data_IF_407985036023
#
_entry.id   IF_407985036023
#
_cell.length_a   1.000
_cell.length_b   1.000
_cell.length_c   1.000
_cell.angle_alpha   90.00
_cell.angle_beta   90.00
_cell.angle_gamma   90.00
#
_symmetry.space_group_name_H-M   'P 1'
#
loop_
_entity.id
_entity.type
_entity.pdbx_description
1 polymer ?
#
# COMPACT_ATOMS: atom_id res chain seq x y z
N UNK A 1 -24.12 16.05 -11.49
CA UNK A 1 -22.45 15.27 -11.83
C UNK A 1 -21.60 15.80 -10.55
N UNK A 2 -21.63 17.00 -10.11
CA UNK A 2 -20.95 16.95 -8.54
C UNK A 2 -21.22 16.62 -8.25
N UNK A 3 -21.93 15.88 -7.47
CA UNK A 3 -22.57 14.81 -6.00
C UNK A 3 -21.91 13.78 -6.51
N UNK A 4 -21.23 13.17 -7.88
CA UNK A 4 -21.15 11.76 -7.99
C UNK A 4 -19.42 11.91 -7.95
N UNK A 5 -18.97 13.39 -8.40
CA UNK A 5 -17.29 13.51 -8.11
C UNK A 5 -17.07 13.73 -6.63
N UNK A 6 -18.11 14.25 -6.22
CA UNK A 6 -17.67 13.89 -4.58
C UNK A 6 -16.98 12.92 -4.08
N UNK A 7 -18.63 11.92 -4.32
CA UNK A 7 -18.44 10.66 -3.56
C UNK A 7 -17.54 9.68 -4.34
N UNK A 8 -17.38 9.77 -5.55
CA UNK A 8 -15.91 9.29 -6.20
C UNK A 8 -14.17 9.70 -5.33
N UNK A 9 -14.34 10.93 -5.26
CA UNK A 9 -13.25 11.36 -4.85
C UNK A 9 -12.97 11.26 -3.05
N UNK A 10 -14.37 11.20 -2.55
CA UNK A 10 -14.24 10.93 -1.08
C UNK A 10 -14.01 9.11 -0.40
N UNK A 11 -14.27 8.51 -1.75
CA UNK A 11 -13.76 7.02 -1.77
C UNK A 11 -12.74 6.71 -2.07
N UNK A 12 -12.11 7.12 -3.16
CA UNK A 12 -10.54 7.51 -3.62
C UNK A 12 -9.60 8.10 -2.31
N UNK A 13 -10.13 9.05 -1.56
CA UNK A 13 -9.43 9.55 -0.42
C UNK A 13 -9.20 8.35 0.47
N UNK A 14 -10.31 7.93 1.04
CA UNK A 14 -10.46 6.97 2.33
C UNK A 14 -9.50 5.78 1.80
N UNK A 15 -10.39 5.16 0.40
CA UNK A 15 -8.51 3.86 0.08
C UNK A 15 -7.18 4.52 -0.42
N UNK A 16 -6.48 5.87 -0.54
CA UNK A 16 -5.55 6.27 -0.12
C UNK A 16 -4.97 6.35 1.08
N UNK A 17 -5.81 6.64 2.02
CA UNK A 17 -5.59 6.71 3.47
C UNK A 17 -5.55 5.22 4.06
N UNK A 18 -6.86 4.52 3.92
CA UNK A 18 -6.15 2.68 4.50
C UNK A 18 -5.12 2.16 3.95
N UNK A 19 -4.89 2.76 2.32
CA UNK A 19 -3.83 1.70 1.70
C UNK A 19 -2.38 2.46 2.56
N UNK A 20 -2.43 3.50 2.65
CA UNK A 20 -1.26 4.10 3.62
C UNK A 20 -0.98 3.45 4.79
N UNK A 21 -2.22 3.90 5.69
CA UNK A 21 -1.83 3.09 6.71
C UNK A 21 -2.13 1.69 6.79
N UNK A 22 -2.40 1.13 6.04
CA UNK A 22 -1.82 -0.52 5.66
C UNK A 22 -0.23 -0.97 5.76
N UNK A 23 0.03 -0.34 4.73
CA UNK A 23 1.44 -0.05 4.37
C UNK A 23 2.53 0.32 5.98
N UNK A 24 2.10 1.56 6.13
CA UNK A 24 2.82 1.98 7.83
C UNK A 24 2.55 0.80 8.78
N UNK A 25 1.62 0.21 8.97
CA UNK A 25 1.46 -0.46 9.91
C UNK A 25 2.32 -1.94 9.65
N UNK A 26 2.47 -2.16 8.57
CA UNK A 26 2.86 -3.40 7.67
C UNK A 26 4.65 -3.45 8.07
N UNK A 27 5.17 -2.28 7.92
CA UNK A 27 6.65 -1.83 8.05
C UNK A 27 7.16 -1.33 9.57
N UNK A 28 6.18 -0.98 10.51
CA UNK A 28 6.45 -0.95 12.00
C UNK A 28 6.15 -2.68 12.55
N UNK A 29 5.21 -3.52 11.68
CA UNK A 29 5.63 -4.64 12.74
C UNK A 29 6.49 -5.75 11.97
N UNK A 30 6.93 -5.03 10.74
CA UNK A 30 8.60 -5.63 10.34
C UNK A 30 9.27 -5.31 11.00
N UNK A 31 9.59 -4.10 11.42
CA UNK A 31 10.58 -3.27 11.90
C UNK A 31 10.99 -4.02 13.42
N UNK A 32 9.30 -4.19 14.27
CA UNK A 32 9.56 -5.01 15.43
C UNK A 32 9.66 -6.41 15.73
N UNK A 33 9.22 -7.05 14.76
CA UNK A 33 8.72 -8.53 14.93
C UNK A 33 9.83 -9.18 13.89
N UNK A 34 10.98 -8.59 12.99
CA UNK A 34 11.65 -9.15 12.15
C UNK A 34 12.61 -8.15 11.85
N UNK A 35 13.62 -7.66 12.44
CA UNK A 35 14.57 -7.21 12.48
C UNK A 35 15.34 -7.23 11.34
N UNK A 36 16.13 -8.57 11.59
CA UNK A 36 16.86 -9.46 10.33
C UNK A 36 15.77 -8.88 8.73
N UNK A 37 15.13 -8.76 8.50
CA UNK A 37 14.29 -8.80 7.54
C UNK A 37 14.30 -7.02 6.80
N UNK A 38 13.70 -6.44 8.05
CA UNK A 38 13.54 -5.07 8.08
C UNK A 38 15.28 -4.73 7.27
N UNK A 39 16.20 -5.24 7.97
CA UNK A 39 17.82 -4.84 7.39
C UNK A 39 17.84 -5.35 6.45
N UNK A 40 17.50 -6.39 5.70
CA UNK A 40 17.66 -6.67 4.67
C UNK A 40 16.70 -5.74 3.85
N UNK A 41 15.71 -5.46 3.84
CA UNK A 41 14.89 -4.12 2.81
C UNK A 41 15.33 -3.74 2.95
N UNK A 42 16.16 -2.79 3.97
CA UNK A 42 16.85 -1.24 3.95
C UNK A 42 18.06 -1.14 3.27
N UNK A 43 19.04 -2.71 3.15
CA UNK A 43 20.01 -2.83 2.08
C UNK A 43 20.10 -2.61 1.02
N UNK A 44 18.75 -3.36 0.52
CA UNK A 44 18.23 -3.50 -1.03
C UNK A 44 17.75 -1.87 -1.72
N UNK A 45 17.19 -1.16 -0.51
CA UNK A 45 17.25 0.19 -0.80
C UNK A 45 17.79 1.35 -0.02
N UNK A 46 19.44 1.33 -0.17
CA UNK A 46 20.33 2.24 0.76
C UNK A 46 20.33 3.84 0.30
N UNK A 47 19.81 4.34 -0.86
CA UNK A 47 19.98 5.25 -1.15
C UNK A 47 18.40 6.17 -0.74
N UNK A 48 17.85 5.49 -0.12
CA UNK A 48 16.51 5.96 0.49
C UNK A 48 16.78 5.98 2.12
N UNK A 49 16.29 6.98 2.84
CA UNK A 49 15.71 7.32 4.22
C UNK A 49 14.86 5.58 4.90
N UNK A 50 15.04 5.27 5.73
CA UNK A 50 15.34 3.92 6.70
C UNK A 50 14.03 3.41 6.31
N UNK A 51 12.98 4.34 7.08
CA UNK A 51 11.41 3.65 6.75
C UNK A 51 10.72 3.61 5.25
N UNK A 52 11.64 4.33 4.56
CA UNK A 52 10.86 4.29 3.09
C UNK A 52 11.22 3.57 2.08
N UNK A 53 12.91 3.34 2.43
CA UNK A 53 13.41 1.89 2.15
C UNK A 53 12.67 0.42 2.39
N UNK A 54 12.38 0.09 3.47
CA UNK A 54 11.50 -0.67 3.92
C UNK A 54 10.22 -0.57 2.88
N UNK A 55 9.50 0.57 2.96
CA UNK A 55 7.97 0.93 2.36
C UNK A 55 8.19 0.24 0.79
N UNK A 56 8.99 1.04 0.51
CA UNK A 56 9.13 0.74 -0.99
C UNK A 56 9.68 -1.12 -1.41
N UNK A 57 10.20 -1.22 -0.74
CA UNK A 57 10.90 -2.84 -1.05
C UNK A 57 9.89 -3.61 -1.13
N UNK A 58 8.89 -3.59 0.44
CA UNK A 58 7.61 -3.72 1.03
C UNK A 58 6.72 -4.29 -0.14
N UNK A 59 6.11 -3.16 -0.94
CA UNK A 59 5.44 -2.36 -1.88
C UNK A 59 5.87 -3.37 -3.01
N UNK A 60 7.28 -3.56 -3.09
CA UNK A 60 7.77 -4.07 -4.78
C UNK A 60 7.85 -5.72 -4.38
N UNK A 61 7.77 -6.48 -3.02
CA UNK A 61 7.90 -7.27 -2.85
C UNK A 61 6.48 -7.92 -2.71
N UNK A 62 5.14 -7.47 -2.46
CA UNK A 62 3.65 -7.52 -2.38
C UNK A 62 3.64 -7.61 -3.94
N UNK A 63 3.84 -6.54 -4.83
CA UNK A 63 3.72 -6.64 -6.57
C UNK A 63 4.53 -7.61 -7.29
N UNK A 64 5.70 -8.55 -6.78
CA UNK A 64 5.87 -9.05 -7.58
C UNK A 64 5.69 -10.75 -6.73
N UNK A 65 4.79 -10.79 -5.92
CA UNK A 65 4.59 -11.90 -5.38
C UNK A 65 6.04 -12.90 -4.38
N UNK A 66 7.09 -11.71 -4.22
CA UNK A 66 8.04 -12.08 -3.04
C UNK A 66 7.85 -12.25 -1.47
N UNK A 67 7.92 -13.61 -1.64
CA UNK A 67 8.14 -14.33 0.23
C UNK A 67 8.25 -13.28 1.37
N UNK A 68 6.98 -13.04 1.91
CA UNK A 68 6.95 -12.03 2.82
C UNK A 68 7.45 -13.19 4.44
N UNK A 69 7.77 -12.70 5.39
CA UNK A 69 8.35 -13.24 6.75
C UNK A 69 6.98 -13.80 7.18
N UNK A 70 7.13 -15.17 7.82
CA UNK A 70 5.92 -15.99 8.22
C UNK A 70 5.58 -15.76 9.19
N UNK A 71 4.92 -14.44 8.93
CA UNK A 71 3.86 -14.30 9.97
C UNK A 71 2.09 -13.94 9.88
N UNK A 72 1.04 -14.77 10.25
CA UNK A 72 0.10 -14.31 10.45
C UNK A 72 -0.64 -13.19 9.63
N UNK A 73 -0.50 -12.26 10.83
CA UNK A 73 -0.61 -10.83 10.49
C UNK A 73 -0.35 -10.07 9.36
N UNK A 74 0.87 -10.70 8.78
CA UNK A 74 1.97 -9.97 7.81
C UNK A 74 0.77 -10.23 6.61
N UNK A 75 0.47 -11.61 6.53
CA UNK A 75 -0.26 -12.12 5.42
C UNK A 75 -1.75 -11.70 5.10
N UNK A 76 -2.20 -11.22 6.25
CA UNK A 76 -3.68 -10.71 6.36
C UNK A 76 -3.54 -9.43 6.02
N UNK A 77 -2.77 -8.36 6.35
CA UNK A 77 -2.13 -6.92 5.45
C UNK A 77 -1.93 -7.48 4.65
N UNK A 78 -1.08 -8.43 4.25
CA UNK A 78 -0.79 -8.16 2.74
C UNK A 78 -1.93 -8.35 1.48
N UNK A 79 -2.64 -9.46 2.04
CA UNK A 79 -4.32 -9.43 1.29
C UNK A 79 -5.18 -8.43 1.27
N UNK A 80 -4.92 -7.36 2.65
CA UNK A 80 -6.04 -6.30 2.70
C UNK A 80 -5.04 -5.38 1.72
N UNK A 81 -3.85 -5.30 1.77
CA UNK A 81 -3.11 -4.55 0.52
C UNK A 81 -3.49 -4.76 -0.77
N UNK A 82 -3.43 -6.04 -1.32
CA UNK A 82 -3.64 -6.51 -2.48
C UNK A 82 -5.31 -5.84 -2.61
N UNK A 83 -6.08 -6.22 -2.10
CA UNK A 83 -7.24 -5.65 -2.11
C UNK A 83 -8.02 -4.14 -2.50
N UNK A 84 -7.05 -3.87 -1.33
CA UNK A 84 -7.37 -1.88 -1.91
C UNK A 84 -6.39 -1.43 -3.21
N UNK A 85 -5.39 -1.92 -3.60
CA UNK A 85 -4.13 -2.05 -4.55
C UNK A 85 -4.81 -1.90 -5.84
N UNK A 86 -6.14 -3.45 -5.54
CA UNK A 86 -7.05 -3.33 -7.12
C UNK A 86 -7.69 -2.59 -7.00
N UNK A 87 -8.93 -2.14 -5.79
CA UNK A 87 -9.71 -1.28 -5.64
C UNK A 87 -9.28 0.27 -6.15
N UNK A 88 -8.15 0.28 -5.67
CA UNK A 88 -7.61 1.78 -6.32
C UNK A 88 -7.27 1.99 -7.97
N UNK A 89 -7.04 0.76 -8.41
CA UNK A 89 -7.06 0.30 -9.98
C UNK A 89 -7.78 0.76 -10.65
N UNK A 90 -9.56 0.29 -10.05
CA UNK A 90 -10.42 0.63 -10.96
C UNK A 90 -10.97 1.61 -10.50
N UNK A 91 -10.92 2.33 -8.80
CA UNK A 91 -11.64 3.53 -8.60
C UNK A 91 -10.80 4.63 -8.82
N UNK A 92 -9.82 4.81 -9.36
CA UNK A 92 -9.02 5.83 -9.95
C UNK A 92 -9.05 6.25 -11.31
N UNK A 93 -9.34 5.34 -12.33
CA UNK A 93 -9.56 5.75 -13.76
C UNK A 93 -10.99 6.20 -13.72
N UNK A 94 -12.09 5.67 -12.69
CA UNK A 94 -13.63 5.94 -12.47
C UNK A 94 -14.07 7.31 -12.11
N UNK A 95 -12.74 7.79 -11.54
CA UNK A 95 -12.76 9.10 -10.66
C UNK A 95 -12.55 10.18 -12.21
N UNK A 96 -11.45 9.87 -12.64
CA UNK A 96 -10.82 11.04 -13.78
C UNK A 96 -11.66 10.46 -14.68
N UNK A 97 -12.86 9.35 -15.41
CA UNK A 97 -13.54 9.69 -16.20
C UNK A 97 -15.11 10.43 -15.67
N UNK A 98 -15.42 10.37 -14.81
CA UNK A 98 -16.35 11.19 -13.63
C UNK A 98 -16.16 12.86 -13.96
N UNK A 99 -14.63 13.12 -13.58
CA UNK A 99 -14.06 14.30 -14.14
C UNK A 99 -14.49 14.89 -15.40
N UNK A 100 -14.36 14.24 -16.12
CA UNK A 100 -14.06 14.27 -17.95
C UNK A 100 -14.94 14.56 -18.04
N UNK A 101 -16.51 13.82 -17.88
CA UNK A 101 -17.62 13.63 -18.31
C UNK A 101 -18.93 15.27 -17.23
N UNK A 102 -18.23 15.50 -16.39
CA UNK A 102 -18.81 16.54 -16.05
C UNK A 102 -18.35 18.13 -16.58
#
# INVERSE_FOLDING_TARGET
MSTLIALFGLALLAALTAWGWTVRAMVLRIERAHPAFAEDLRMRAARKPARMAIASELQKALGQGEALPPDPALTAAAARERRLRTGLIFLAPAFLLALFLA
#
